data_IF_407525468943
#
_entry.id   IF_407525468943
#
_cell.length_a   1.000
_cell.length_b   1.000
_cell.length_c   1.000
_cell.angle_alpha   90.00
_cell.angle_beta   90.00
_cell.angle_gamma   90.00
#
_symmetry.space_group_name_H-M   'P 1'
#
loop_
_entity.id
_entity.type
_entity.pdbx_description
1 polymer ?
#
# COMPACT_ATOMS: atom_id res chain seq x y z
N UNK A 1 -21.00 -15.08 -8.66
CA UNK A 1 -20.08 -16.06 -7.47
C UNK A 1 -20.11 -15.74 -6.22
N UNK A 2 -20.17 -16.75 -5.43
CA UNK A 2 -19.24 -16.48 -4.01
C UNK A 2 -17.67 -16.34 -4.16
N UNK A 3 -17.22 -15.37 -3.65
CA UNK A 3 -15.88 -15.29 -3.71
C UNK A 3 -15.86 -14.70 -2.08
N UNK A 4 -14.51 -15.28 -1.63
CA UNK A 4 -13.83 -15.24 -0.38
C UNK A 4 -12.33 -14.78 -0.43
N UNK A 5 -11.99 -13.00 -0.02
CA UNK A 5 -10.74 -12.78 -0.20
C UNK A 5 -10.05 -12.71 1.09
N UNK A 6 -9.15 -13.38 0.55
CA UNK A 6 -7.82 -13.36 2.60
C UNK A 6 -7.26 -12.11 2.46
N UNK A 7 -7.38 -10.69 3.39
CA UNK A 7 -6.67 -9.75 3.51
C UNK A 7 -6.26 -9.42 4.96
N UNK A 8 -5.03 -9.56 5.69
CA UNK A 8 -5.18 -9.55 7.02
C UNK A 8 -5.55 -8.24 7.25
N UNK A 9 -5.20 -6.88 6.68
CA UNK A 9 -5.50 -5.53 7.28
C UNK A 9 -6.47 -4.92 6.42
N UNK A 10 -7.84 -5.77 6.30
CA UNK A 10 -9.26 -5.34 5.68
C UNK A 10 -9.92 -4.40 6.68
N UNK A 11 -10.02 -3.09 6.28
CA UNK A 11 -10.43 -1.99 7.21
C UNK A 11 -11.10 -1.01 5.93
N UNK A 12 -12.37 -0.48 6.05
CA UNK A 12 -12.45 0.96 5.39
C UNK A 12 -12.22 1.91 5.20
N UNK A 13 -12.53 2.71 5.17
CA UNK A 13 -11.99 4.55 4.62
C UNK A 13 -12.02 5.25 5.65
N UNK A 14 -12.66 4.64 7.11
CA UNK A 14 -12.77 5.45 8.39
C UNK A 14 -10.88 5.38 8.76
N UNK A 15 -10.69 4.03 8.57
CA UNK A 15 -9.00 4.01 9.16
C UNK A 15 -8.45 4.30 7.98
N UNK A 16 -6.73 4.27 8.74
CA UNK A 16 -5.64 5.09 7.96
C UNK A 16 -5.29 3.81 7.29
N UNK A 17 -4.62 4.26 5.79
CA UNK A 17 -3.97 2.96 5.17
C UNK A 17 -4.94 2.45 3.67
N UNK A 18 -4.17 1.28 3.34
CA UNK A 18 -4.84 1.18 2.17
C UNK A 18 -6.50 0.33 2.06
N UNK A 19 -6.80 1.40 1.46
CA UNK A 19 -8.15 0.91 1.12
C UNK A 19 -8.43 0.17 -0.43
N UNK A 20 -7.35 -0.86 -1.18
CA UNK A 20 -7.48 -0.90 -2.46
C UNK A 20 -8.59 -2.49 -2.09
N UNK A 21 -8.14 -3.43 -1.05
CA UNK A 21 -9.12 -4.76 -0.88
C UNK A 21 -10.37 -4.07 -0.15
N UNK A 22 -10.74 -3.25 -0.03
CA UNK A 22 -12.06 -2.64 1.07
C UNK A 22 -12.47 -2.33 -0.66
N UNK A 23 -12.52 -1.67 -1.24
CA UNK A 23 -12.80 -1.23 -2.73
C UNK A 23 -13.20 -2.08 -3.83
N UNK A 24 -11.93 -3.10 -3.69
CA UNK A 24 -12.74 -4.09 -4.43
C UNK A 24 -13.81 -5.02 -3.98
N UNK A 25 -13.33 -4.80 -2.62
CA UNK A 25 -14.71 -5.88 -1.90
C UNK A 25 -16.08 -4.93 -2.24
N UNK A 26 -16.27 -4.30 -1.84
CA UNK A 26 -17.25 -3.05 -2.14
C UNK A 26 -17.74 -3.25 -3.92
N UNK A 27 -17.12 -3.13 -4.39
CA UNK A 27 -17.07 -3.16 -5.91
C UNK A 27 -17.63 -4.49 -6.25
N UNK A 28 -17.33 -5.75 -5.84
CA UNK A 28 -18.06 -6.79 -6.20
C UNK A 28 -19.54 -7.32 -5.39
N UNK A 29 -19.81 -6.77 -4.61
CA UNK A 29 -21.03 -6.47 -3.61
C UNK A 29 -21.75 -5.79 -4.17
N UNK A 30 -21.69 -4.67 -4.39
CA UNK A 30 -22.58 -3.75 -5.62
C UNK A 30 -22.90 -4.69 -7.01
N UNK A 31 -22.06 -5.37 -8.03
CA UNK A 31 -21.95 -5.96 -8.36
C UNK A 31 -22.84 -7.19 -8.50
N UNK A 32 -23.56 -7.34 -7.32
CA UNK A 32 -24.13 -8.89 -6.77
C UNK A 32 -23.75 -10.01 -6.78
N UNK A 33 -22.38 -9.79 -6.53
CA UNK A 33 -21.43 -10.84 -5.78
C UNK A 33 -21.76 -11.23 -4.37
N UNK A 34 -21.11 -12.55 -3.68
CA UNK A 34 -21.80 -12.92 -2.20
C UNK A 34 -20.16 -13.13 -1.97
N UNK A 35 -20.09 -11.99 -1.66
CA UNK A 35 -18.59 -11.30 -1.01
C UNK A 35 -18.19 -11.74 0.64
N UNK A 36 -17.44 -12.32 0.92
CA UNK A 36 -16.48 -12.69 2.27
C UNK A 36 -15.19 -12.25 2.42
N UNK A 37 -15.01 -11.29 3.53
CA UNK A 37 -13.87 -11.20 3.57
C UNK A 37 -13.10 -12.29 5.18
N UNK A 38 -11.93 -12.79 5.22
CA UNK A 38 -11.61 -13.60 5.97
C UNK A 38 -9.83 -12.43 6.41
N UNK A 39 -10.03 -11.54 7.42
CA UNK A 39 -9.20 -10.65 7.87
C UNK A 39 -8.67 -10.75 9.44
N UNK A 40 -7.42 -10.33 9.83
CA UNK A 40 -6.93 -10.12 11.37
C UNK A 40 -8.10 -8.80 11.53
N UNK A 41 -7.62 -8.91 12.88
CA UNK A 41 -8.53 -7.84 13.73
C UNK A 41 -8.02 -6.51 13.36
N UNK A 42 -6.78 -6.22 13.02
CA UNK A 42 -6.51 -4.89 13.12
C UNK A 42 -5.47 -4.46 11.60
N UNK A 43 -5.49 -2.73 11.30
CA UNK A 43 -5.10 -2.16 10.28
C UNK A 43 -4.09 -2.41 10.21
N UNK A 44 -3.46 -2.34 9.41
CA UNK A 44 -1.72 -1.72 9.26
C UNK A 44 -1.06 -0.69 9.80
N UNK A 45 -1.94 0.41 9.93
CA UNK A 45 -1.48 1.91 10.75
C UNK A 45 -2.79 2.18 11.93
N UNK A 46 -2.99 1.01 12.34
CA UNK A 46 -3.94 1.31 13.96
C UNK A 46 -3.07 0.68 15.00
N UNK A 47 -2.61 1.32 16.17
CA UNK A 47 -2.68 1.20 17.49
C UNK A 47 -3.15 0.43 17.84
N UNK A 48 -4.84 0.28 18.08
CA UNK A 48 -5.99 1.03 18.74
C UNK A 48 -6.46 -1.08 18.83
N UNK A 49 -6.57 -1.87 19.72
CA UNK A 49 -7.04 -2.54 19.50
C UNK A 49 -8.25 -3.37 20.69
N UNK A 50 -9.29 -4.19 20.09
CA UNK A 50 -10.52 -4.29 20.76
C UNK A 50 -10.04 -4.93 22.23
N UNK A 51 -10.72 -4.16 23.31
CA UNK A 51 -10.66 -4.39 24.49
C UNK A 51 -11.15 -5.65 24.70
N UNK A 52 -11.20 -6.99 23.98
CA UNK A 52 -12.15 -8.00 24.59
C UNK A 52 -11.06 -9.30 24.41
N UNK A 53 -11.01 -9.90 25.89
CA UNK A 53 -10.19 -11.26 25.55
C UNK A 53 -10.31 -12.04 24.65
N UNK A 54 -9.15 -12.57 24.21
CA UNK A 54 -8.55 -13.52 23.34
C UNK A 54 -8.94 -14.42 22.77
N UNK A 55 -9.73 -15.24 23.64
CA UNK A 55 -11.05 -16.22 23.60
C UNK A 55 -12.33 -15.85 22.75
N UNK A 56 -12.90 -14.71 22.43
CA UNK A 56 -13.75 -14.49 22.19
C UNK A 56 -13.48 -13.33 20.50
N UNK A 57 -12.25 -13.46 20.94
CA UNK A 57 -11.27 -13.16 18.88
C UNK A 57 -10.81 -14.36 18.53
N UNK A 58 -10.94 -14.99 18.36
CA UNK A 58 -10.69 -16.28 18.03
C UNK A 58 -11.08 -16.33 16.48
N UNK A 59 -12.71 -16.01 16.49
CA UNK A 59 -13.49 -15.69 15.36
C UNK A 59 -14.57 -15.07 15.31
N UNK A 60 -14.92 -13.82 14.82
CA UNK A 60 -15.65 -12.84 15.09
C UNK A 60 -16.53 -12.67 13.51
N UNK A 61 -17.99 -12.57 13.38
CA UNK A 61 -18.54 -12.50 12.11
C UNK A 61 -19.03 -10.87 12.92
N UNK A 62 -19.01 -10.00 11.54
CA UNK A 62 -19.41 -8.45 11.17
C UNK A 62 -20.27 -7.96 9.79
N UNK A 63 -20.73 -7.14 9.54
CA UNK A 63 -20.59 -6.69 8.58
C UNK A 63 -20.01 -5.12 7.97
N UNK A 64 -20.05 -5.52 6.62
CA UNK A 64 -19.75 -3.94 6.28
C UNK A 64 -20.38 -3.62 4.74
N UNK A 65 -21.33 -2.99 4.71
CA UNK A 65 -22.35 -2.92 3.69
C UNK A 65 -22.78 -4.00 3.13
N UNK A 66 -22.52 -4.10 2.88
CA UNK A 66 -22.65 -5.84 1.21
C UNK A 66 -21.83 -6.91 1.87
N UNK A 67 -20.72 -6.77 2.42
CA UNK A 67 -19.26 -7.51 2.41
C UNK A 67 -19.80 -8.63 4.11
N UNK A 68 -19.56 -9.70 3.94
CA UNK A 68 -19.49 -10.49 4.96
C UNK A 68 -18.24 -10.51 5.51
N UNK A 69 -17.62 -10.10 6.36
CA UNK A 69 -16.34 -10.26 7.50
C UNK A 69 -16.22 -11.45 8.61
N UNK A 70 -15.43 -11.99 8.46
CA UNK A 70 -14.87 -12.98 9.23
C UNK A 70 -13.67 -12.25 9.49
N UNK A 71 -13.60 -11.82 10.83
CA UNK A 71 -12.30 -11.64 11.62
C UNK A 71 -11.75 -12.38 12.47
N UNK A 72 -10.70 -12.64 12.63
CA UNK A 72 -9.74 -14.41 13.04
C UNK A 72 -8.77 -13.58 14.22
N UNK A 73 -8.27 -13.92 15.04
CA UNK A 73 -7.23 -13.72 16.10
C UNK A 73 -5.70 -13.53 15.29
N UNK A 74 -5.20 -12.00 16.01
CA UNK A 74 -3.98 -11.85 14.98
C UNK A 74 -3.72 -10.96 16.84
N UNK A 75 -2.20 -11.39 16.73
CA UNK A 75 -1.43 -10.56 17.34
C UNK A 75 -1.27 -9.36 17.32
N UNK A 76 -1.28 -8.12 18.02
CA UNK A 76 -1.49 -6.87 17.64
C UNK A 76 -0.67 -6.25 17.65
N UNK A 77 0.93 -6.45 18.19
CA UNK A 77 1.68 -5.45 18.81
C UNK A 77 2.55 -6.04 17.79
N UNK A 78 2.46 -5.59 16.17
CA UNK A 78 2.88 -5.54 15.18
C UNK A 78 4.14 -4.03 14.81
N UNK A 79 4.03 -3.34 15.74
CA UNK A 79 4.65 -2.28 15.52
C UNK A 79 6.09 -1.64 16.61
N UNK A 80 5.45 -2.63 17.32
CA UNK A 80 6.14 -2.63 18.38
C UNK A 80 7.77 -3.51 17.97
N UNK A 81 8.21 -4.60 17.11
CA UNK A 81 9.40 -5.24 17.36
C UNK A 81 9.38 -5.96 15.83
N UNK A 82 9.74 -6.42 15.19
CA UNK A 82 10.04 -7.23 13.85
C UNK A 82 8.98 -8.83 14.69
N UNK A 83 9.78 -9.03 15.90
CA UNK A 83 9.39 -10.29 16.12
C UNK A 83 7.62 -10.16 16.83
N UNK A 84 7.26 -8.76 17.04
CA UNK A 84 5.78 -8.61 17.17
C UNK A 84 4.95 -8.57 15.65
N UNK A 85 6.09 -8.56 14.78
CA UNK A 85 5.63 -8.21 13.64
C UNK A 85 5.18 -9.61 13.09
N UNK A 86 6.55 -10.68 13.36
CA UNK A 86 6.59 -11.96 12.81
C UNK A 86 5.04 -12.85 13.66
N UNK A 87 5.25 -12.84 15.02
CA UNK A 87 3.86 -13.42 15.92
C UNK A 87 2.87 -12.69 15.17
N UNK A 88 2.41 -11.56 14.59
CA UNK A 88 1.16 -11.01 14.36
C UNK A 88 0.98 -11.72 12.88
N UNK A 89 2.11 -12.32 12.37
CA UNK A 89 1.94 -13.07 10.82
C UNK A 89 1.42 -14.37 11.43
N UNK A 90 2.21 -15.41 11.96
CA UNK A 90 1.78 -16.65 12.27
C UNK A 90 0.94 -16.67 12.93
N UNK A 91 0.39 -15.73 13.83
CA UNK A 91 -0.96 -16.08 14.86
C UNK A 91 -2.20 -15.58 13.93
N UNK A 92 -2.27 -14.57 12.79
CA UNK A 92 -3.09 -14.64 11.67
C UNK A 92 -3.32 -15.96 10.92
N UNK A 93 -2.28 -16.66 10.65
CA UNK A 93 -1.73 -18.02 9.44
C UNK A 93 -2.42 -18.97 10.37
N UNK A 94 -2.58 -18.99 11.63
CA UNK A 94 -2.79 -20.02 12.00
C UNK A 94 -4.63 -20.03 12.26
N UNK A 95 -5.08 -18.74 12.48
CA UNK A 95 -6.19 -18.29 12.46
C UNK A 95 -6.92 -17.80 11.28
N UNK A 96 -6.51 -17.82 10.89
CA UNK A 96 -7.36 -17.64 9.38
C UNK A 96 -7.76 -18.92 8.68
N UNK A 97 -7.34 -20.47 8.96
CA UNK A 97 -8.18 -21.57 8.33
C UNK A 97 -9.28 -21.61 8.96
N UNK A 98 -8.88 -21.58 10.32
CA UNK A 98 -10.35 -21.68 10.60
C UNK A 98 -11.69 -20.43 10.51
N UNK A 99 -10.78 -19.16 10.37
CA UNK A 99 -12.17 -18.53 9.32
C UNK A 99 -12.81 -19.48 8.23
N UNK A 100 -11.69 -19.49 7.32
CA UNK A 100 -11.85 -20.09 5.96
C UNK A 100 -12.96 -21.40 6.09
N UNK A 101 -12.98 -22.05 6.96
CA UNK A 101 -13.59 -23.22 7.03
C UNK A 101 -15.07 -22.49 7.94
N UNK A 102 -15.26 -22.09 8.54
CA UNK A 102 -16.57 -21.28 8.83
C UNK A 102 -17.79 -20.56 7.59
N UNK A 103 -16.76 -20.46 6.36
CA UNK A 103 -17.91 -19.93 5.79
C UNK A 103 -18.28 -21.17 4.38
N UNK A 104 -19.15 -21.15 3.91
CA UNK A 104 -19.89 -21.95 3.20
C UNK A 104 -19.04 -22.04 1.84
N UNK A 105 -18.49 -22.71 1.25
CA UNK A 105 -17.53 -23.17 -0.06
C UNK A 105 -17.43 -21.89 -0.77
N UNK A 106 -17.10 -21.67 -1.20
CA UNK A 106 -16.75 -19.69 -2.03
C UNK A 106 -16.42 -20.80 -3.52
N UNK A 107 -16.81 -20.06 -4.73
CA UNK A 107 -16.36 -20.82 -6.09
C UNK A 107 -14.66 -20.13 -6.12
N UNK A 108 -14.28 -19.21 -5.67
CA UNK A 108 -13.07 -18.69 -5.85
C UNK A 108 -12.46 -18.09 -4.95
N UNK A 109 -11.37 -18.54 -4.31
CA UNK A 109 -11.00 -17.57 -2.92
C UNK A 109 -9.20 -16.50 -3.78
N UNK A 110 -9.69 -15.45 -3.27
CA UNK A 110 -8.48 -14.29 -3.90
C UNK A 110 -7.72 -14.15 -2.22
N UNK A 111 -5.99 -14.26 -2.48
CA UNK A 111 -5.44 -14.01 -1.15
C UNK A 111 -4.20 -13.32 -1.56
N UNK A 112 -4.20 -11.99 -0.58
CA UNK A 112 -2.99 -10.84 -1.16
C UNK A 112 -1.86 -11.12 -0.43
N UNK A 113 -0.80 -11.14 -0.63
CA UNK A 113 1.01 -10.85 0.02
C UNK A 113 1.30 -9.66 -0.21
N UNK A 114 2.20 -9.18 0.74
CA UNK A 114 2.58 -9.78 2.16
C UNK A 114 1.42 -9.65 2.94
N UNK A 115 1.80 -11.00 3.90
CA UNK A 115 2.59 -11.56 4.64
C UNK A 115 2.44 -12.90 3.74
N UNK A 116 3.16 -13.53 3.37
CA UNK A 116 3.16 -15.12 2.56
C UNK A 116 2.90 -16.20 3.54
N UNK A 117 2.83 -16.01 5.09
CA UNK A 117 2.25 -17.31 5.55
C UNK A 117 1.00 -17.41 5.56
N UNK A 118 -0.29 -16.32 6.16
CA UNK A 118 -1.39 -16.65 5.84
C UNK A 118 -2.00 -16.83 4.57
N UNK A 119 -1.17 -16.29 3.31
CA UNK A 119 -1.73 -16.89 1.61
C UNK A 119 -1.49 -18.68 1.91
N UNK A 120 -0.36 -18.82 2.33
CA UNK A 120 0.13 -20.51 2.27
C UNK A 120 -1.19 -21.19 3.27
N UNK A 121 -1.35 -21.03 4.32
CA UNK A 121 -2.39 -21.53 5.01
C UNK A 121 -3.84 -21.68 4.61
N UNK A 122 -4.24 -20.03 3.56
CA UNK A 122 -5.40 -19.99 3.22
C UNK A 122 -5.50 -21.06 1.89
N UNK A 123 -3.97 -21.34 1.04
CA UNK A 123 -4.06 -21.77 0.05
C UNK A 123 -4.56 -23.62 0.11
N UNK A 124 -3.95 -24.14 1.38
CA UNK A 124 -3.62 -25.29 2.38
C UNK A 124 -5.27 -25.47 2.17
N UNK A 125 -6.16 -24.98 2.63
CA UNK A 125 -7.69 -24.89 3.19
C UNK A 125 -8.16 -25.22 1.61
N UNK A 126 -8.24 -24.78 0.83
CA UNK A 126 -8.38 -24.07 -0.75
C UNK A 126 -7.87 -25.81 -1.28
N UNK A 127 -7.10 -26.13 -1.58
CA UNK A 127 -6.95 -27.64 -1.65
C UNK A 127 -6.88 -28.65 -0.88
N UNK A 128 -7.52 -28.26 0.22
CA UNK A 128 -8.31 -30.02 0.90
C UNK A 128 -9.96 -29.30 0.65
N UNK A 129 -10.25 -28.37 0.48
CA UNK A 129 -12.14 -28.03 -0.13
C UNK A 129 -11.65 -28.14 -1.52
N UNK A 130 -10.74 -28.39 -2.52
CA UNK A 130 -11.03 -27.94 -3.73
C UNK A 130 -11.70 -26.69 -4.18
N UNK A 131 -11.17 -25.72 -3.55
CA UNK A 131 -11.58 -24.59 -4.28
C UNK A 131 -10.41 -23.89 -5.14
N UNK A 132 -10.64 -23.24 -6.06
CA UNK A 132 -9.83 -22.39 -7.26
C UNK A 132 -9.12 -21.14 -6.69
N UNK A 133 -7.68 -21.03 -6.43
CA UNK A 133 -6.83 -20.28 -5.87
C UNK A 133 -6.34 -19.19 -6.58
N UNK A 134 -6.65 -18.23 -6.56
CA UNK A 134 -5.68 -16.80 -7.00
C UNK A 134 -5.36 -16.14 -6.01
N UNK A 135 -3.64 -15.72 -6.50
CA UNK A 135 -2.67 -14.93 -5.14
C UNK A 135 -2.78 -14.03 -5.96
N UNK A 136 -2.67 -12.70 -5.38
CA UNK A 136 -2.36 -11.20 -5.60
C UNK A 136 -0.76 -11.38 -5.04
N UNK A 137 0.31 -10.51 -5.70
CA UNK A 137 1.40 -10.51 -5.41
C UNK A 137 1.71 -9.07 -5.23
N UNK A 138 1.84 -8.10 -4.02
CA UNK A 138 1.68 -7.05 -4.28
C UNK A 138 3.36 -6.33 -3.92
N UNK A 139 3.88 -7.14 -3.39
CA UNK A 139 5.64 -7.06 -3.19
C UNK A 139 6.56 -8.57 -2.90
N UNK A 140 7.86 -8.57 -3.91
CA UNK A 140 8.26 -9.80 -4.02
C UNK A 140 8.70 -10.17 -2.71
N UNK A 141 7.79 -10.99 -2.17
CA UNK A 141 8.57 -11.80 -0.81
C UNK A 141 8.86 -13.11 -0.82
N UNK A 142 9.65 -13.72 -0.60
CA UNK A 142 10.89 -13.24 0.84
C UNK A 142 12.15 -12.16 0.22
N UNK A 143 12.01 -11.87 -1.38
CA UNK A 143 12.88 -11.20 -1.67
C UNK A 143 13.41 -9.61 -0.98
N UNK A 144 11.89 -9.07 -0.55
CA UNK A 144 12.17 -7.80 -0.37
C UNK A 144 12.91 -7.53 1.23
N UNK A 145 12.44 -8.85 1.73
CA UNK A 145 12.48 -8.35 3.47
C UNK A 145 14.11 -9.34 3.22
N UNK A 146 14.72 -9.80 2.19
CA UNK A 146 16.48 -10.02 2.42
C UNK A 146 17.03 -9.02 1.69
N UNK A 147 16.63 -8.00 1.19
CA UNK A 147 17.58 -7.36 0.35
C UNK A 147 17.66 -5.94 1.31
N UNK A 148 16.14 -5.95 2.05
CA UNK A 148 16.27 -4.62 3.11
C UNK A 148 17.36 -5.05 4.40
N UNK A 149 17.66 -6.39 4.05
CA UNK A 149 18.27 -7.02 5.72
C UNK A 149 17.81 -7.27 6.87
N UNK A 150 16.00 -7.17 6.78
CA UNK A 150 15.23 -7.71 7.69
C UNK A 150 15.56 -8.89 7.82
N UNK A 151 15.24 -10.02 7.04
CA UNK A 151 15.21 -11.15 6.91
C UNK A 151 16.77 -11.65 6.53
N UNK A 152 16.88 -12.59 7.23
CA UNK A 152 18.52 -13.05 7.79
C UNK A 152 19.05 -14.42 7.87
N UNK A 153 18.01 -15.18 8.64
CA UNK A 153 17.71 -16.44 8.58
C UNK A 153 17.94 -17.57 7.52
N UNK A 154 18.90 -18.23 6.91
CA UNK A 154 19.02 -19.34 5.65
C UNK A 154 17.78 -19.71 5.44
N UNK A 155 17.71 -20.88 6.59
CA UNK A 155 16.57 -21.55 6.90
C UNK A 155 15.16 -21.23 6.74
N UNK A 156 14.61 -20.03 7.04
CA UNK A 156 13.74 -19.26 7.33
C UNK A 156 13.67 -18.91 5.46
N UNK A 157 14.81 -18.34 4.69
CA UNK A 157 14.50 -17.68 3.69
C UNK A 157 14.19 -19.02 2.65
N UNK A 158 14.70 -20.21 2.74
CA UNK A 158 14.42 -21.32 2.09
C UNK A 158 13.40 -21.33 2.35
N UNK A 159 12.17 -21.81 3.76
CA UNK A 159 11.14 -22.16 3.74
C UNK A 159 9.90 -21.39 2.94
N UNK A 160 10.46 -20.33 3.05
CA UNK A 160 9.44 -18.73 2.70
C UNK A 160 9.62 -18.70 0.99
N UNK A 161 10.91 -19.06 0.57
CA UNK A 161 10.73 -19.62 -1.17
C UNK A 161 10.26 -20.47 -1.40
N UNK A 162 10.33 -21.76 -0.75
CA UNK A 162 9.51 -22.96 -1.06
C UNK A 162 8.40 -22.60 -1.13
N UNK A 163 7.46 -21.98 0.06
CA UNK A 163 6.03 -21.41 -0.50
C UNK A 163 5.75 -20.60 -1.07
N UNK A 164 6.63 -19.42 -1.49
CA UNK A 164 6.00 -18.46 -2.63
C UNK A 164 6.36 -19.45 -4.27
N UNK A 165 7.16 -20.55 -4.07
CA UNK A 165 6.94 -21.32 -5.43
C UNK A 165 5.94 -22.28 -4.99
N UNK A 166 5.55 -22.53 -4.72
CA UNK A 166 4.41 -23.49 -4.53
C UNK A 166 3.34 -22.66 -4.32
N UNK A 167 3.07 -21.93 -3.84
CA UNK A 167 1.67 -20.96 -4.15
C UNK A 167 2.11 -20.16 -5.87
N UNK A 168 3.01 -19.98 -5.71
CA UNK A 168 2.81 -19.66 -7.80
C UNK A 168 2.46 -20.64 -8.59
N UNK A 169 2.85 -21.71 -8.22
CA UNK A 169 2.90 -22.99 -9.21
C UNK A 169 1.16 -23.56 -9.03
N UNK A 170 0.80 -23.68 -7.43
CA UNK A 170 -0.41 -24.11 -7.37
C UNK A 170 -1.67 -22.93 -7.33
N UNK A 171 -1.77 -21.87 -7.76
CA UNK A 171 -2.55 -20.92 -7.63
C UNK A 171 -2.80 -20.74 -9.54
N UNK A 172 -4.65 -21.15 -9.54
CA UNK A 172 -4.92 -20.42 -10.34
C UNK A 172 -4.43 -19.73 -11.64
N UNK A 173 -4.44 -18.41 -11.28
CA UNK A 173 -4.00 -17.10 -11.57
C UNK A 173 -3.45 -16.58 -10.34
N UNK A 174 -2.11 -15.72 -11.02
CA UNK A 174 -1.21 -15.39 -10.15
C UNK A 174 -1.51 -13.04 -10.52
N UNK A 175 -1.84 -12.62 -10.30
CA UNK A 175 -2.27 -11.38 -10.38
C UNK A 175 -1.29 -10.36 -9.69
N UNK A 176 -0.46 -9.29 -10.43
CA UNK A 176 0.74 -9.00 -10.14
C UNK A 176 0.23 -7.33 -10.31
N UNK A 177 0.83 -6.76 -9.20
CA UNK A 177 0.59 -4.82 -9.27
C UNK A 177 1.33 -4.18 -9.98
N UNK A 178 2.42 -4.69 -10.34
CA UNK A 178 3.55 -3.83 -11.20
C UNK A 178 3.50 -5.15 -12.23
N UNK A 179 4.20 -3.96 -13.71
CA UNK A 179 4.70 -4.70 -14.41
C UNK A 179 6.28 -5.37 -14.47
N UNK A 180 6.73 -4.53 -13.05
CA UNK A 180 8.27 -5.18 -12.93
C UNK A 180 8.11 -6.49 -11.50
N UNK A 181 6.95 -6.40 -10.98
CA UNK A 181 6.80 -7.56 -10.05
C UNK A 181 6.25 -8.68 -11.03
N UNK A 182 5.35 -8.66 -12.31
CA UNK A 182 4.84 -9.27 -13.39
C UNK A 182 6.33 -9.60 -14.22
N UNK A 183 6.82 -9.07 -14.19
CA UNK A 183 8.59 -9.76 -15.27
C UNK A 183 9.17 -10.29 -14.56
N UNK A 184 9.29 -9.98 -13.39
CA UNK A 184 10.19 -10.81 -12.09
C UNK A 184 9.64 -12.74 -12.56
N UNK A 185 8.34 -12.64 -11.96
CA UNK A 185 7.80 -13.60 -11.71
C UNK A 185 7.98 -14.75 -13.09
N UNK A 186 7.80 -13.68 -14.22
CA UNK A 186 8.17 -14.61 -15.83
C UNK A 186 9.07 -14.98 -16.01
N UNK A 187 10.21 -14.13 -15.42
CA UNK A 187 11.57 -14.03 -15.84
C UNK A 187 12.55 -15.46 -14.66
N UNK A 188 11.34 -16.16 -14.00
CA UNK A 188 11.69 -16.94 -12.80
C UNK A 188 10.86 -18.31 -13.56
N UNK A 189 10.33 -17.82 -14.78
CA UNK A 189 10.44 -19.41 -15.51
C UNK A 189 8.19 -19.70 -15.19
N UNK A 190 7.74 -18.65 -14.78
CA UNK A 190 6.35 -18.96 -14.47
C UNK A 190 5.85 -18.26 -16.01
N UNK A 191 4.79 -18.86 -17.05
CA UNK A 191 4.51 -18.71 -18.02
C UNK A 191 3.45 -17.28 -17.94
N UNK A 192 3.62 -16.62 -18.94
CA UNK A 192 2.39 -15.00 -18.65
C UNK A 192 1.28 -14.81 -19.05
N UNK A 193 0.63 -16.36 -19.67
CA UNK A 193 -0.56 -16.79 -19.51
C UNK A 193 -1.06 -17.14 -18.20
N UNK A 194 -0.65 -17.00 -17.46
CA UNK A 194 -0.56 -17.40 -15.56
C UNK A 194 -0.69 -15.94 -15.03
N UNK A 195 0.33 -15.39 -15.37
CA UNK A 195 0.44 -14.31 -14.54
C UNK A 195 -0.27 -12.86 -15.23
N UNK A 196 -1.52 -12.59 -14.54
CA UNK A 196 -2.15 -11.27 -14.97
C UNK A 196 -1.66 -9.91 -13.92
N UNK A 197 -1.62 -8.51 -14.46
CA UNK A 197 -1.45 -7.13 -14.18
C UNK A 197 -2.56 -6.72 -13.75
N UNK A 198 -2.43 -6.34 -12.62
CA UNK A 198 -3.67 -5.27 -12.17
C UNK A 198 -3.38 -4.62 -11.31
N UNK A 199 -2.88 -3.61 -11.61
CA UNK A 199 -2.27 -2.86 -11.13
C UNK A 199 -3.09 -1.83 -9.77
N UNK A 200 -2.48 -1.11 -8.88
CA UNK A 200 -3.44 -0.13 -8.24
C UNK A 200 -4.20 0.77 -8.46
N UNK A 201 -5.25 1.00 -8.31
CA UNK A 201 -6.07 2.50 -8.89
C UNK A 201 -6.13 3.40 -7.70
N UNK A 202 -6.70 4.25 -8.03
CA UNK A 202 -7.36 5.41 -7.90
C UNK A 202 -8.41 5.47 -7.89
N UNK A 203 -9.80 5.84 -6.97
CA UNK A 203 -10.84 6.38 -7.00
C UNK A 203 -11.20 7.75 -6.48
N UNK A 204 -11.26 8.27 -7.73
CA UNK A 204 -11.81 9.93 -8.64
C UNK A 204 -12.71 10.59 -7.33
N UNK A 205 -13.60 9.56 -7.01
CA UNK A 205 -15.07 10.26 -6.18
C UNK A 205 -13.57 10.64 -5.01
N UNK A 206 -13.13 9.81 -4.43
CA UNK A 206 -12.30 10.19 -3.22
C UNK A 206 -10.69 11.25 -3.43
N UNK A 207 -10.07 10.95 -4.73
CA UNK A 207 -8.94 11.52 -4.56
C UNK A 207 -9.27 12.61 -5.60
N UNK A 208 -9.10 13.53 -5.98
CA UNK A 208 -9.34 15.19 -6.60
C UNK A 208 -8.66 16.02 -6.48
N UNK A 209 -8.56 17.38 -7.17
CA UNK A 209 -7.97 18.64 -6.57
C UNK A 209 -8.68 18.91 -5.73
N UNK A 210 -8.63 19.84 -4.94
CA UNK A 210 -9.68 20.11 -3.61
C UNK A 210 -9.22 21.78 -2.74
N UNK A 211 -9.35 22.41 -3.69
CA UNK A 211 -9.32 23.88 -3.19
C UNK A 211 -9.64 24.65 -1.78
N UNK A 212 -10.70 23.94 -1.70
CA UNK A 212 -11.51 24.40 -0.21
C UNK A 212 -10.85 23.27 0.53
N UNK A 213 -10.97 21.99 0.21
CA UNK A 213 -10.13 21.61 1.57
C UNK A 213 -8.56 21.52 1.45
N UNK A 214 -8.11 22.14 1.29
CA UNK A 214 -6.24 22.37 0.93
C UNK A 214 -6.23 23.78 1.75
N UNK A 215 -7.55 24.68 1.95
CA UNK A 215 -7.37 25.92 2.58
C UNK A 215 -7.76 25.70 3.94
N UNK A 216 -8.89 24.67 4.08
CA UNK A 216 -9.52 24.07 5.39
C UNK A 216 -8.01 23.87 6.34
N UNK A 217 -7.62 22.85 5.68
CA UNK A 217 -5.83 22.54 6.60
C UNK A 217 -4.89 23.50 6.60
N UNK A 218 -4.93 24.69 5.41
CA UNK A 218 -3.45 25.26 5.64
C UNK A 218 -4.38 26.29 6.81
N UNK A 219 -5.72 26.86 7.07
CA UNK A 219 -6.29 27.78 8.09
C UNK A 219 -6.12 26.97 9.42
N UNK A 220 -6.25 25.30 9.18
CA UNK A 220 -6.07 24.55 10.46
C UNK A 220 -5.08 24.93 11.74
N UNK A 221 -3.84 24.82 10.60
CA UNK A 221 -2.64 24.84 10.98
C UNK A 221 -1.76 26.10 10.63
N UNK A 222 -1.74 27.34 10.57
CA UNK A 222 -1.67 28.32 10.03
C UNK A 222 -0.54 28.18 8.90
N UNK A 223 -0.72 27.54 7.95
CA UNK A 223 0.27 27.08 6.63
C UNK A 223 -0.12 27.98 5.91
N UNK A 224 -0.61 29.35 6.15
CA UNK A 224 -0.91 30.70 4.62
C UNK A 224 0.31 30.76 4.33
N UNK A 225 1.57 31.11 4.82
CA UNK A 225 2.30 31.93 4.21
C UNK A 225 3.44 30.89 4.01
N UNK A 226 2.97 29.61 4.14
CA UNK A 226 4.38 28.20 3.89
C UNK A 226 4.47 27.78 2.78
N UNK A 227 5.60 27.22 2.35
CA UNK A 227 5.78 25.84 1.18
C UNK A 227 5.84 25.19 1.82
N UNK A 228 4.51 23.78 1.47
CA UNK A 228 4.82 22.86 2.04
C UNK A 228 5.17 21.86 1.11
N UNK A 229 6.12 20.89 1.89
CA UNK A 229 6.70 19.75 1.14
C UNK A 229 5.98 18.62 1.91
N UNK A 230 5.40 17.58 1.68
CA UNK A 230 4.01 17.06 1.73
C UNK A 230 4.95 15.05 1.69
N UNK A 231 5.43 14.72 2.61
CA UNK A 231 5.47 13.13 2.56
C UNK A 231 3.75 12.71 3.40
N UNK A 232 3.32 11.77 2.82
CA UNK A 232 2.28 10.94 3.14
C UNK A 232 2.27 9.46 3.11
N UNK A 233 1.87 8.91 4.11
CA UNK A 233 1.89 7.31 3.85
C UNK A 233 2.77 6.60 5.34
N UNK A 234 3.33 5.39 4.92
CA UNK A 234 4.35 4.82 5.90
C UNK A 234 5.01 5.06 5.84
N UNK A 235 5.52 5.29 7.19
CA UNK A 235 7.00 5.99 8.30
C UNK A 235 7.60 4.22 8.66
N UNK A 236 8.03 3.75 7.76
CA UNK A 236 8.33 2.25 7.52
C UNK A 236 10.23 2.14 7.36
N UNK A 237 10.76 0.82 7.09
CA UNK A 237 11.93 0.88 6.91
C UNK A 237 12.34 1.27 5.33
N UNK A 238 11.28 0.86 4.51
CA UNK A 238 11.56 1.37 3.46
C UNK A 238 11.34 2.34 3.02
N UNK A 239 10.94 3.21 3.20
CA UNK A 239 10.51 4.67 2.81
C UNK A 239 11.48 5.60 3.44
N UNK A 240 12.66 5.59 2.79
CA UNK A 240 14.25 6.43 3.47
C UNK A 240 13.71 8.06 3.68
N UNK A 241 12.94 7.78 4.89
CA UNK A 241 12.98 9.02 5.98
C UNK A 241 13.85 10.14 5.84
N UNK A 242 15.12 9.42 6.24
CA UNK A 242 16.25 10.03 6.31
C UNK A 242 16.97 11.09 5.65
N UNK A 243 16.37 10.58 4.44
CA UNK A 243 16.90 11.40 3.19
C UNK A 243 15.75 12.99 3.19
N UNK A 244 14.82 12.58 3.38
CA UNK A 244 13.99 13.93 4.08
C UNK A 244 14.89 14.81 4.79
N UNK A 245 14.69 13.68 5.80
CA UNK A 245 15.11 14.92 7.32
C UNK A 245 16.50 15.71 7.74
N UNK A 246 17.60 14.88 6.25
CA UNK A 246 18.46 15.77 5.67
C UNK A 246 18.37 16.79 4.51
N UNK A 247 17.40 16.65 4.17
CA UNK A 247 17.10 17.69 3.29
C UNK A 247 16.32 18.80 3.78
N UNK A 248 15.50 18.57 5.03
CA UNK A 248 15.19 19.47 5.65
C UNK A 248 15.68 19.80 6.75
N UNK A 249 17.16 19.51 6.92
CA UNK A 249 18.04 20.33 7.75
C UNK A 249 18.87 21.34 7.21
N UNK A 250 19.73 20.82 5.83
CA UNK A 250 19.82 21.92 5.21
C UNK A 250 18.79 22.73 4.40
N UNK A 251 17.23 22.93 4.99
CA UNK A 251 16.80 23.95 4.49
C UNK A 251 15.86 24.53 5.48
N UNK A 252 16.81 24.25 6.74
CA UNK A 252 16.38 24.98 7.78
C UNK A 252 16.45 26.69 7.84
N UNK A 253 17.48 26.88 7.49
CA UNK A 253 17.23 28.59 6.87
C UNK A 253 16.42 28.99 6.57
N UNK A 254 15.70 28.25 5.15
CA UNK A 254 14.45 29.00 4.68
C UNK A 254 13.47 28.58 5.65
N UNK A 255 12.97 29.84 6.17
CA UNK A 255 11.37 29.87 7.11
C UNK A 255 10.44 29.81 6.33
N UNK A 256 10.32 29.92 4.97
CA UNK A 256 9.36 29.83 4.62
C UNK A 256 8.32 28.21 4.05
N UNK A 257 9.39 27.36 4.42
CA UNK A 257 9.56 25.89 3.88
C UNK A 257 9.49 25.11 5.00
N UNK A 258 8.13 23.73 4.82
CA UNK A 258 7.30 23.55 5.89
C UNK A 258 7.49 21.55 5.46
N UNK A 259 8.46 20.95 5.74
CA UNK A 259 8.08 19.63 5.48
C UNK A 259 7.33 18.53 6.75
N UNK A 260 5.97 18.61 5.96
CA UNK A 260 4.53 17.63 6.48
C UNK A 260 5.07 16.43 6.59
N UNK A 261 5.39 15.44 7.36
CA UNK A 261 5.29 13.86 7.69
C UNK A 261 3.81 13.54 7.85
N UNK A 262 3.50 12.97 6.85
CA UNK A 262 1.71 12.29 7.80
C UNK A 262 2.01 10.70 7.75
N UNK A 263 1.65 10.28 8.65
CA UNK A 263 1.57 8.97 8.88
C UNK A 263 2.02 8.00 10.27
N UNK A 264 1.94 6.73 10.39
CA UNK A 264 2.42 5.35 11.05
C UNK A 264 3.28 5.14 10.25
N UNK A 265 4.10 3.87 11.36
CA UNK A 265 5.07 2.79 10.91
C UNK A 265 6.11 2.25 12.55
N UNK A 266 6.75 1.11 11.82
CA UNK A 266 7.84 0.88 13.04
C UNK A 266 8.78 2.11 13.19
N UNK A 267 9.32 3.08 11.95
CA UNK A 267 10.14 4.37 12.49
C UNK A 267 9.68 5.41 12.71
N UNK A 268 8.11 5.19 13.01
CA UNK A 268 7.53 6.88 13.12
C UNK A 268 8.41 7.52 14.92
N UNK A 269 8.54 6.54 15.77
CA UNK A 269 9.14 7.35 17.11
C UNK A 269 10.99 7.61 16.92
N UNK A 270 11.26 7.03 15.87
CA UNK A 270 12.64 6.93 15.55
C UNK A 270 12.87 8.50 14.84
N UNK A 271 12.06 8.49 13.92
CA UNK A 271 11.83 9.81 13.20
C UNK A 271 11.39 11.00 14.03
N UNK A 272 10.60 10.82 14.53
CA UNK A 272 10.50 11.69 15.89
C UNK A 272 11.40 12.24 16.42
N UNK A 273 12.14 11.07 17.33
CA UNK A 273 13.27 11.45 17.67
C UNK A 273 14.32 12.02 16.96
N UNK A 274 14.56 11.80 16.06
CA UNK A 274 15.28 11.88 15.36
C UNK A 274 15.38 13.77 14.98
N UNK A 275 13.98 14.24 14.38
CA UNK A 275 13.83 15.48 14.08
C UNK A 275 13.95 16.14 15.43
N UNK A 276 13.64 15.99 16.82
CA UNK A 276 14.06 16.65 17.77
C UNK A 276 15.25 16.73 18.39
N UNK A 277 16.31 15.68 17.76
CA UNK A 277 17.75 16.20 17.52
C UNK A 277 18.90 16.57 16.94
N UNK A 278 17.96 17.73 15.68
CA UNK A 278 18.45 18.03 14.45
C UNK A 278 17.78 19.81 15.13
N UNK A 279 17.20 19.58 16.44
CA UNK A 279 16.97 20.94 16.31
C UNK A 279 16.20 21.84 15.33
N UNK A 280 15.97 20.95 14.31
CA UNK A 280 15.23 21.94 13.02
C UNK A 280 13.65 22.26 13.32
N UNK A 281 12.99 23.61 12.76
CA UNK A 281 11.99 24.06 13.03
C UNK A 281 10.93 24.12 11.91
N UNK A 282 11.70 23.07 11.05
CA UNK A 282 10.57 22.86 9.65
C UNK A 282 10.31 21.86 9.41
N UNK A 283 10.29 20.52 10.15
CA UNK A 283 9.68 19.76 10.11
C UNK A 283 8.39 19.16 11.01
N UNK A 284 7.40 18.90 10.62
CA UNK A 284 6.38 18.92 11.15
C UNK A 284 5.90 16.86 10.96
N UNK A 285 5.94 16.13 12.07
CA UNK A 285 5.50 14.72 12.13
C UNK A 285 3.98 14.78 12.73
N UNK A 286 2.75 14.49 12.41
CA UNK A 286 1.46 14.31 12.18
C UNK A 286 1.35 12.81 12.16
N UNK A 287 -0.16 12.73 12.89
CA UNK A 287 -0.29 11.33 13.30
C UNK A 287 -1.36 10.88 11.89
N UNK A 288 -1.23 9.34 11.62
CA UNK A 288 -1.78 8.98 10.77
C UNK A 288 -2.99 9.45 10.29
N UNK A 289 -3.59 9.48 9.44
CA UNK A 289 -5.10 10.91 9.21
C UNK A 289 -5.93 9.15 8.46
N UNK A 290 -7.39 9.07 8.51
CA UNK A 290 -8.22 8.32 7.66
C UNK A 290 -8.04 8.66 6.16
N UNK A 291 -8.45 7.21 5.60
CA UNK A 291 -8.12 7.39 3.91
C UNK A 291 -8.98 8.89 3.50
N UNK A 292 -10.11 8.84 4.29
CA UNK A 292 -11.16 9.67 3.40
C UNK A 292 -10.34 11.32 3.89
N UNK A 293 -9.53 11.35 4.64
CA UNK A 293 -9.11 13.02 5.14
C UNK A 293 -7.83 13.21 4.62
N UNK A 294 -7.50 11.82 3.32
CA UNK A 294 -6.05 12.02 2.82
C UNK A 294 -5.88 13.00 2.11
N UNK A 295 -7.26 13.39 1.50
CA UNK A 295 -7.10 14.72 0.36
C UNK A 295 -6.98 16.00 0.53
N UNK A 296 -7.96 16.02 1.53
CA UNK A 296 -7.23 17.40 1.84
C UNK A 296 -6.21 17.93 2.53
N UNK A 297 -5.02 16.81 3.13
CA UNK A 297 -3.72 17.20 3.50
C UNK A 297 -2.62 17.19 2.08
N UNK A 298 -3.11 16.27 1.07
CA UNK A 298 -2.50 15.97 -0.26
C UNK A 298 -3.13 17.39 -0.92
N UNK A 299 -3.81 17.87 -0.84
CA UNK A 299 -4.16 19.13 -1.53
C UNK A 299 -3.65 20.48 -0.64
N UNK A 300 -3.56 20.44 0.46
CA UNK A 300 -2.82 21.32 1.06
C UNK A 300 -1.39 21.63 0.86
N UNK A 301 -0.65 20.67 0.19
CA UNK A 301 0.70 20.53 -0.06
C UNK A 301 0.91 21.71 -1.21
N UNK A 302 2.60 21.93 -1.46
CA UNK A 302 2.79 22.92 -2.34
C UNK A 302 3.43 21.71 -3.56
N UNK A 303 4.54 20.66 -2.93
CA UNK A 303 4.94 19.51 -3.55
C UNK A 303 4.99 18.62 -2.87
N UNK A 304 5.30 17.29 -3.11
CA UNK A 304 5.03 15.97 -2.97
C UNK A 304 6.00 14.99 -2.74
N UNK A 305 6.76 14.64 -1.77
CA UNK A 305 7.61 13.53 -2.04
C UNK A 305 7.45 11.75 -1.89
N UNK A 306 7.95 11.25 -2.73
CA UNK A 306 7.90 9.79 -2.92
C UNK A 306 9.42 9.33 -2.62
N UNK A 307 9.65 8.92 -1.38
CA UNK A 307 10.95 7.70 -1.86
C UNK A 307 10.87 6.29 -1.17
N UNK A 308 11.73 5.65 -1.31
CA UNK A 308 12.23 4.62 -1.04
C UNK A 308 13.70 4.13 -0.80
N UNK A 309 14.22 3.56 -0.36
CA UNK A 309 15.56 3.05 -0.21
C UNK A 309 16.02 2.42 -1.71
N UNK A 310 17.53 2.62 -1.74
CA UNK A 310 17.91 2.51 -2.93
C UNK A 310 17.90 1.03 -2.74
N UNK A 311 17.03 0.01 -3.05
CA UNK A 311 17.10 -1.04 -3.27
C UNK A 311 16.95 -1.78 -4.85
N UNK A 312 17.49 -2.53 -5.60
CA UNK A 312 17.21 -3.16 -6.84
C UNK A 312 15.33 -4.00 -6.97
N UNK A 313 14.87 -4.45 -6.21
CA UNK A 313 13.85 -5.23 -5.97
C UNK A 313 13.20 -3.45 -6.02
N UNK A 314 13.33 -2.27 -5.64
CA UNK A 314 12.10 -1.34 -5.86
C UNK A 314 11.80 -0.60 -6.63
N UNK A 315 12.51 -1.11 -7.94
CA UNK A 315 12.47 -0.63 -9.52
C UNK A 315 11.37 -1.23 -9.77
N UNK A 316 10.61 -2.42 -9.16
CA UNK A 316 9.88 -2.80 -9.61
C UNK A 316 8.37 -2.17 -9.14
N UNK A 317 8.56 -1.11 -8.00
CA UNK A 317 7.84 -0.78 -6.64
C UNK A 317 6.81 0.53 -7.80
N UNK A 318 5.54 0.25 -7.30
CA UNK A 318 4.74 1.83 -7.69
C UNK A 318 3.88 2.05 -5.76
N UNK A 319 4.35 3.10 -5.40
CA UNK A 319 4.15 3.05 -4.67
C UNK A 319 2.83 3.90 -4.88
N UNK A 320 1.93 3.55 -4.14
CA UNK A 320 0.41 4.39 -4.10
C UNK A 320 0.23 5.62 -3.34
N UNK A 321 1.39 6.31 -2.90
CA UNK A 321 1.14 7.12 -2.62
C UNK A 321 1.47 8.32 -3.76
N UNK A 322 2.26 7.75 -4.66
CA UNK A 322 2.83 8.84 -6.22
C UNK A 322 1.38 8.81 -6.75
N UNK A 323 0.51 7.46 -6.92
CA UNK A 323 -0.63 7.67 -7.91
C UNK A 323 -1.78 8.50 -7.06
N UNK A 324 -1.60 8.01 -5.93
CA UNK A 324 -2.77 9.29 -4.84
C UNK A 324 -1.97 10.79 -4.97
N UNK A 325 -0.82 11.22 -4.85
CA UNK A 325 -0.39 12.55 -5.21
C UNK A 325 -0.92 13.05 -6.36
N UNK A 326 -0.92 12.67 -7.43
CA UNK A 326 -1.00 12.76 -8.97
C UNK A 326 -2.61 12.69 -9.17
N UNK A 327 -3.44 11.90 -8.51
CA UNK A 327 -4.66 12.00 -8.38
C UNK A 327 -5.14 13.25 -7.59
N UNK A 328 -4.60 13.81 -6.71
CA UNK A 328 -4.96 14.99 -6.26
C UNK A 328 -4.29 16.38 -7.29
N UNK A 329 -3.99 16.11 -8.54
CA UNK A 329 -3.17 16.86 -9.07
C UNK A 329 -1.79 17.88 -8.54
N UNK A 330 -0.96 17.08 -7.86
CA UNK A 330 0.44 17.56 -7.22
C UNK A 330 1.51 17.39 -8.96
N UNK A 331 1.86 18.09 -7.90
CA UNK A 331 3.64 17.88 -9.05
C UNK A 331 4.67 17.21 -7.54
N UNK A 332 5.43 16.13 -8.18
CA UNK A 332 6.14 15.52 -7.06
C UNK A 332 7.93 15.04 -7.80
N UNK A 333 8.35 14.98 -6.25
CA UNK A 333 9.53 15.19 -6.63
C UNK A 333 9.73 13.11 -5.80
N UNK A 334 10.42 12.53 -7.21
CA UNK A 334 10.17 11.00 -7.22
C UNK A 334 11.83 10.35 -7.00
N UNK A 335 12.41 10.14 -5.62
CA UNK A 335 13.60 9.29 -5.42
C UNK A 335 13.49 7.85 -5.49
N UNK A 336 12.89 7.34 -6.46
CA UNK A 336 12.67 6.09 -6.76
C UNK A 336 13.13 5.82 -8.07
N UNK A 337 13.83 4.76 -8.81
CA UNK A 337 14.03 4.12 -9.96
C UNK A 337 12.88 3.20 -10.46
N UNK A 338 13.45 2.94 -11.86
CA UNK A 338 12.45 2.06 -12.80
C UNK A 338 11.37 2.14 -13.11
N UNK A 339 10.19 1.23 -12.27
CA UNK A 339 9.09 1.83 -12.71
C UNK A 339 8.24 3.08 -12.18
N UNK A 340 8.04 3.68 -11.13
CA UNK A 340 7.77 5.13 -10.34
C UNK A 340 8.16 6.08 -11.29
N UNK A 341 9.64 5.64 -11.54
CA UNK A 341 10.18 6.81 -12.41
C UNK A 341 9.66 7.00 -14.14
N UNK A 342 9.89 5.83 -14.49
CA UNK A 342 8.87 5.98 -15.98
C UNK A 342 7.94 6.31 -15.89
N UNK A 343 6.88 6.24 -14.88
CA UNK A 343 5.48 6.71 -14.38
C UNK A 343 5.66 8.33 -14.53
N UNK A 344 6.29 8.91 -14.05
CA UNK A 344 6.42 10.11 -13.53
C UNK A 344 7.27 11.42 -14.44
N UNK A 345 8.00 10.24 -15.63
CA UNK A 345 8.60 10.86 -16.79
C UNK A 345 7.62 11.10 -18.31
N UNK A 346 6.91 9.62 -17.84
CA UNK A 346 6.17 9.79 -18.95
C UNK A 346 4.66 10.24 -18.81
N UNK A 347 4.31 11.04 -17.37
CA UNK A 347 3.14 12.01 -16.80
C UNK A 347 3.79 13.17 -17.20
N UNK A 348 5.04 13.47 -17.24
CA UNK A 348 5.42 15.12 -16.63
C UNK A 348 5.05 15.11 -15.55
N UNK A 349 4.79 14.44 -14.15
CA UNK A 349 4.17 14.32 -13.11
C UNK A 349 4.94 15.39 -12.72
N UNK A 350 6.19 15.45 -12.17
CA UNK A 350 7.37 15.68 -11.39
C UNK A 350 9.07 15.95 -12.28
N UNK A 351 9.56 15.44 -11.03
CA UNK A 351 11.09 15.41 -11.07
C UNK A 351 11.86 14.47 -10.19
N UNK A 352 12.60 13.65 -11.21
CA UNK A 352 13.26 12.47 -10.53
C UNK A 352 14.55 13.06 -10.03
N UNK A 353 15.32 13.10 -8.52
CA UNK A 353 16.48 12.57 -7.90
C UNK A 353 16.94 11.54 -7.58
N UNK A 354 17.94 11.32 -7.36
CA UNK A 354 19.15 10.37 -6.86
C UNK A 354 18.67 9.66 -5.80
N UNK A 355 18.26 8.16 -5.79
CA UNK A 355 17.94 7.84 -3.85
C UNK A 355 19.18 8.26 -3.20
N UNK A 356 18.56 9.04 -2.24
CA UNK A 356 19.50 9.16 -0.90
C UNK A 356 20.65 10.99 -0.75
N UNK A 357 20.09 11.37 -2.39
CA UNK A 357 20.80 12.42 -2.62
C UNK A 357 20.03 13.44 -2.18
N UNK A 358 20.33 14.10 -0.64
CA UNK A 358 19.48 15.34 0.15
C UNK A 358 20.16 16.29 -0.37
N UNK A 359 21.02 16.86 -1.05
CA UNK A 359 21.33 17.81 -2.06
C UNK A 359 21.12 18.35 -3.00
N UNK A 360 20.72 17.32 -3.94
CA UNK A 360 19.97 17.35 -5.22
C UNK A 360 18.79 17.76 -4.84
N UNK A 361 18.33 16.70 -3.65
CA UNK A 361 16.43 17.21 -3.32
C UNK A 361 16.31 18.53 -2.85
N UNK A 362 17.48 19.30 -2.33
CA UNK A 362 17.08 19.91 -1.58
C UNK A 362 17.33 21.35 -2.50
N UNK A 363 18.03 21.32 -3.96
CA UNK A 363 18.25 22.53 -4.60
C UNK A 363 16.86 22.24 -5.25
N UNK A 364 16.46 20.86 -5.98
CA UNK A 364 15.30 20.81 -6.38
C UNK A 364 13.87 21.48 -6.12
N UNK A 365 13.84 21.09 -4.54
CA UNK A 365 12.51 21.54 -3.90
C UNK A 365 12.56 23.45 -3.56
N UNK A 366 14.02 24.00 -3.67
CA UNK A 366 13.56 25.48 -3.87
C UNK A 366 13.74 25.65 -5.31
N UNK A 367 14.24 25.07 -6.07
CA UNK A 367 13.91 25.25 -7.79
C UNK A 367 12.62 25.62 -8.23
N UNK A 368 11.54 24.40 -7.85
CA UNK A 368 10.74 23.98 -8.25
C UNK A 368 9.46 24.67 -7.05
N UNK A 369 10.07 25.14 -6.35
CA UNK A 369 9.11 26.32 -4.93
C UNK A 369 8.89 27.62 -5.70
N UNK A 370 9.99 28.15 -6.47
CA UNK A 370 10.20 29.42 -7.09
C UNK A 370 8.99 29.33 -8.35
N UNK A 371 8.72 28.58 -8.47
CA UNK A 371 7.44 28.40 -10.05
C UNK A 371 6.23 28.22 -9.52
N UNK A 372 5.36 28.56 -9.01
CA UNK A 372 4.00 28.46 -8.86
C UNK A 372 3.65 27.46 -10.44
N UNK A 373 3.55 27.85 -11.64
CA UNK A 373 2.72 27.67 -12.22
C UNK A 373 3.79 26.42 -13.25
N UNK A 374 4.49 26.45 -13.00
CA UNK A 374 5.22 25.03 -13.38
C UNK A 374 5.16 24.02 -12.66
N UNK A 375 4.63 23.79 -11.13
CA UNK A 375 4.17 23.08 -9.94
C UNK A 375 2.55 22.84 -10.73
N UNK A 376 1.65 23.78 -11.25
CA UNK A 376 0.71 23.49 -11.51
C UNK A 376 0.56 23.10 -12.86
N UNK A 377 1.65 23.14 -13.45
CA UNK A 377 1.65 22.09 -14.70
C UNK A 377 2.15 20.86 -14.73
N UNK A 378 2.86 20.94 -14.00
CA UNK A 378 3.31 18.87 -13.40
C UNK A 378 2.01 18.91 -13.24
N UNK A 379 1.58 18.96 -11.98
CA UNK A 379 -0.11 18.23 -11.11
C UNK A 379 -0.97 18.24 -11.86
N UNK A 380 -1.20 18.95 -13.48
CA UNK A 380 -2.57 18.81 -13.98
C UNK A 380 -2.39 17.40 -15.25
N UNK A 381 -0.64 17.44 -15.73
CA UNK A 381 -0.25 16.26 -16.34
C UNK A 381 -0.43 15.22 -15.45
N UNK A 382 0.33 14.88 -14.37
CA UNK A 382 0.04 13.93 -13.77
C UNK A 382 -1.23 13.37 -13.58
N UNK A 383 -2.27 14.28 -13.25
CA UNK A 383 -3.95 14.13 -13.30
C UNK A 383 -4.60 13.10 -14.31
N UNK A 384 -4.34 14.03 -15.47
CA UNK A 384 -4.30 13.69 -16.74
C UNK A 384 -4.07 11.81 -17.26
N UNK A 385 -2.93 11.63 -17.07
CA UNK A 385 -1.75 10.75 -16.71
C UNK A 385 -2.68 9.43 -16.12
N UNK A 386 -2.59 10.11 -14.78
CA UNK A 386 -3.51 8.79 -14.02
C UNK A 386 -4.90 8.18 -14.01
N UNK A 387 -5.36 9.44 -14.58
CA UNK A 387 -7.21 9.30 -15.08
C UNK A 387 -7.17 8.30 -16.08
N UNK A 388 -6.53 8.08 -17.46
CA UNK A 388 -6.39 7.40 -18.04
C UNK A 388 -5.83 5.88 -17.93
N UNK A 389 -4.72 5.90 -16.77
CA UNK A 389 -3.89 4.70 -16.53
C UNK A 389 -4.38 3.88 -15.07
N UNK A 390 -4.85 4.26 -14.33
CA UNK A 390 -5.25 4.07 -12.76
C UNK A 390 -6.47 4.34 -12.05
N UNK A 391 -7.17 4.34 -13.48
CA UNK A 391 -8.63 4.30 -13.01
C UNK A 391 -9.31 2.76 -11.81
N UNK A 392 -9.48 3.20 -11.00
CA UNK A 392 -9.91 2.06 -10.02
C UNK A 392 -10.34 1.03 -10.77
N UNK A 393 -12.14 1.47 -11.28
CA UNK A 393 -13.00 1.04 -11.94
C UNK A 393 -12.65 0.12 -13.04
N UNK A 394 -11.50 0.54 -13.84
CA UNK A 394 -11.00 -0.24 -14.50
C UNK A 394 -10.10 -1.26 -14.29
N UNK A 395 -9.55 -1.20 -13.20
CA UNK A 395 -8.69 -2.66 -11.98
C UNK A 395 -9.26 -3.44 -11.36
N UNK A 396 -10.65 -2.35 -10.92
CA UNK A 396 -11.66 -3.78 -10.79
C UNK A 396 -12.19 -4.48 -11.60
N UNK A 397 -12.80 -3.94 -12.51
CA UNK A 397 -13.55 -4.94 -13.11
C UNK A 397 -12.62 -5.99 -14.12
N UNK A 398 -10.98 -5.78 -14.28
CA UNK A 398 -9.99 -6.87 -14.31
C UNK A 398 -10.28 -7.83 -13.81
N UNK A 399 -9.61 -7.55 -12.67
CA UNK A 399 -10.00 -8.50 -11.35
C UNK A 399 -11.11 -9.02 -11.18
N UNK A 400 -12.37 -8.28 -11.25
CA UNK A 400 -13.68 -9.37 -11.51
C UNK A 400 -13.45 -10.08 -12.57
N UNK A 401 -13.01 -10.24 -13.70
CA UNK A 401 -12.97 -10.79 -14.94
C UNK A 401 -11.92 -11.93 -14.92
N UNK A 402 -11.28 -11.72 -13.83
CA UNK A 402 -9.94 -12.97 -13.78
C UNK A 402 -10.34 -13.62 -12.91
N UNK A 403 -11.35 -13.48 -11.50
CA UNK A 403 -12.14 -14.13 -10.71
C UNK A 403 -13.16 -14.76 -11.04
N UNK A 404 -13.97 -14.47 -12.23
CA UNK A 404 -15.09 -15.11 -12.89
C UNK A 404 -14.70 -16.31 -13.78
N UNK A 405 -13.34 -16.26 -14.63
CA UNK A 405 -12.33 -16.96 -15.73
C UNK A 405 -12.15 -17.58 -15.05
N UNK A 406 -11.88 -17.67 -13.54
CA UNK A 406 -11.11 -19.12 -12.81
C UNK A 406 -12.43 -20.02 -12.20
N UNK A 407 -13.61 -19.32 -11.74
CA UNK A 407 -14.71 -19.72 -11.07
C UNK A 407 -15.57 -20.55 -11.74
N UNK A 408 -15.44 -20.38 -13.39
CA UNK A 408 -16.22 -21.03 -14.43
C UNK A 408 -15.30 -22.02 -14.99
N UNK A 409 -14.23 -22.46 -15.08
CA UNK A 409 -13.24 -23.69 -15.33
C UNK A 409 -13.66 -24.39 -14.93
N UNK A 410 -13.43 -24.37 -13.78
CA UNK A 410 -13.89 -25.82 -12.92
C UNK A 410 -15.36 -26.32 -12.75
N UNK A 411 -16.26 -25.68 -13.63
CA UNK A 411 -17.90 -26.47 -13.68
C UNK A 411 -17.71 -27.07 -15.06
N UNK A 412 -16.29 -26.62 -15.51
CA UNK A 412 -16.12 -27.20 -17.18
C UNK A 412 -15.34 -28.83 -17.05
N UNK A 413 -14.98 -28.92 -16.04
CA UNK A 413 -13.90 -30.19 -16.11
C UNK A 413 -14.58 -31.12 -14.22
#
# INVERSE_FOLDING_TARGET
MKVVIVYQYYHGYSAPGHSLVYELTQFLAERGHDVTVVSGETGYMQRNMPTMPWYRRIIRRERDGKVNVVRTYTYSELHRSYLGRLLSFISFSLSCPLGLLTVDKPDVVLASSPPIFPMFSAWLVCKLRRIPFVMEVRDLWPAAAVQMGILKNRQLICIMAWMERVLYNQSEKIVALTEGIRNDICARGWPGSKVELVTCGVNFDKLYPDALGAALIRNKYGWQDKKIVLYFGALGEANNLPVTLRTAQRLHPRQDILFVLIGDGMKRVATEKQVAALGVRNVLVLPPVSKSDARLYINAADLCLVTLRDIPLFDAAIPSKLIDYMACGKAVLCGIRGEAERIVDAAGAGVIFEPDNDEQLSELIVELLRDPMRLESMGASGLAYVQIRFAAATMRRKMEAILLGVSTNERSS
#
